data_IF_511859698159
#
_entry.id   IF_511859698159
#
_cell.length_a   1.000
_cell.length_b   1.000
_cell.length_c   1.000
_cell.angle_alpha   90.00
_cell.angle_beta   90.00
_cell.angle_gamma   90.00
#
_symmetry.space_group_name_H-M   'P 1'
#
loop_
_entity.id
_entity.type
_entity.pdbx_description
1 polymer ?
#
# COMPACT_ATOMS: atom_id res chain seq x y z
N UNK A 1 -6.87 0.85 -15.12
CA UNK A 1 -7.08 0.37 -13.59
C UNK A 1 -5.78 0.03 -12.80
N UNK A 2 -5.30 0.42 -11.65
CA UNK A 2 -3.70 0.25 -11.77
C UNK A 2 -4.42 -0.89 -9.63
N UNK A 3 -3.66 -1.68 -9.87
CA UNK A 3 -3.31 -2.43 -8.67
C UNK A 3 -2.49 -1.83 -7.76
N UNK A 4 -1.24 -1.28 -8.13
CA UNK A 4 -0.14 -0.26 -7.69
C UNK A 4 -0.29 1.08 -7.06
N UNK A 5 -0.41 1.52 -6.07
CA UNK A 5 0.37 2.85 -5.45
C UNK A 5 1.69 2.99 -5.28
N UNK A 6 1.99 4.05 -6.04
CA UNK A 6 3.12 4.77 -5.26
C UNK A 6 3.00 5.47 -4.04
N UNK A 7 4.73 4.91 -3.82
CA UNK A 7 4.89 5.26 -2.55
C UNK A 7 6.41 5.79 -2.16
N UNK A 8 6.80 6.78 -1.53
CA UNK A 8 7.84 7.00 -1.73
C UNK A 8 8.92 7.50 -0.70
N UNK A 9 10.02 8.49 -0.17
CA UNK A 9 10.33 9.02 1.00
C UNK A 9 9.45 9.76 1.68
N UNK A 10 8.72 10.45 1.21
CA UNK A 10 7.24 11.45 2.38
C UNK A 10 6.90 10.04 2.97
N UNK A 11 6.81 9.00 2.71
CA UNK A 11 5.98 7.74 3.08
C UNK A 11 6.78 6.86 4.40
N UNK A 12 8.12 7.19 4.26
CA UNK A 12 9.28 6.36 4.88
C UNK A 12 10.28 5.16 4.40
N UNK A 13 10.05 5.56 2.90
CA UNK A 13 11.23 4.72 2.56
C UNK A 13 12.38 5.57 1.97
N UNK A 14 13.15 4.82 1.80
CA UNK A 14 15.11 5.15 1.08
C UNK A 14 14.64 5.32 -0.30
N UNK A 15 13.84 5.45 -1.38
CA UNK A 15 13.66 4.90 -2.81
C UNK A 15 12.37 5.01 -3.02
N UNK A 16 11.82 5.55 -4.08
CA UNK A 16 10.76 5.00 -4.54
C UNK A 16 10.35 3.80 -5.42
N UNK A 17 8.84 3.50 -4.33
CA UNK A 17 8.60 2.19 -4.67
C UNK A 17 6.74 2.21 -5.00
N UNK A 18 6.09 0.89 -5.12
CA UNK A 18 5.08 0.75 -5.40
C UNK A 18 4.42 -0.23 -3.91
N UNK A 19 3.17 0.07 -3.36
CA UNK A 19 2.16 -0.88 -2.32
C UNK A 19 1.51 -1.74 -3.86
N UNK A 20 1.90 -3.04 -3.63
CA UNK A 20 1.31 -4.24 -4.56
C UNK A 20 0.36 -4.72 -3.82
N UNK A 21 -1.47 -4.22 -4.64
CA UNK A 21 -2.53 -5.19 -3.78
C UNK A 21 -2.82 -6.24 -4.56
N UNK A 22 -2.03 -6.48 -5.41
CA UNK A 22 -2.31 -7.71 -5.82
C UNK A 22 -1.53 -8.79 -5.04
N UNK A 23 -0.60 -8.80 -3.98
CA UNK A 23 -0.14 -9.33 -2.85
C UNK A 23 -0.38 -8.83 -1.62
N UNK A 24 -1.65 -8.95 -1.25
CA UNK A 24 -1.86 -8.55 0.07
C UNK A 24 -1.84 -10.09 0.80
N UNK A 25 -0.98 -10.17 1.98
CA UNK A 25 -1.21 -11.34 2.70
C UNK A 25 -1.30 -10.98 4.26
N UNK A 26 -2.21 -12.07 4.64
CA UNK A 26 -2.55 -11.44 6.45
C UNK A 26 -0.85 -12.85 7.26
N UNK A 27 -0.35 -11.88 8.03
CA UNK A 27 0.63 -12.30 8.87
C UNK A 27 0.14 -12.40 10.22
N UNK A 28 1.03 -13.09 11.10
CA UNK A 28 0.87 -12.60 13.03
C UNK A 28 1.53 -11.71 13.20
N UNK A 29 1.16 -11.11 14.00
CA UNK A 29 1.28 -9.54 14.86
C UNK A 29 2.61 -9.71 15.34
N UNK A 30 3.63 -10.86 15.89
CA UNK A 30 4.41 -10.65 16.13
C UNK A 30 5.65 -10.99 15.31
N UNK A 31 5.43 -11.42 13.98
CA UNK A 31 6.23 -11.21 12.98
C UNK A 31 6.34 -9.47 12.16
N UNK A 32 5.52 -8.20 12.92
CA UNK A 32 5.61 -7.34 12.21
C UNK A 32 6.65 -6.49 13.05
N UNK A 33 7.69 -6.26 12.06
CA UNK A 33 8.60 -5.23 12.61
C UNK A 33 8.76 -3.83 12.86
N UNK A 34 9.74 -2.80 12.68
CA UNK A 34 9.43 -1.81 12.78
C UNK A 34 9.17 -1.00 12.52
N UNK A 35 8.07 0.50 12.58
CA UNK A 35 7.14 1.19 12.01
C UNK A 35 8.20 2.38 10.89
N UNK A 36 7.96 1.99 9.64
CA UNK A 36 8.52 3.14 8.73
C UNK A 36 8.05 4.74 8.50
N UNK A 37 7.08 4.30 8.36
CA UNK A 37 5.69 5.83 8.30
C UNK A 37 4.53 5.53 8.23
N UNK A 38 4.48 6.37 6.99
CA UNK A 38 2.75 6.59 7.00
C UNK A 38 2.18 6.21 5.53
N UNK A 39 1.04 5.91 4.88
CA UNK A 39 0.69 6.78 3.69
C UNK A 39 -0.55 8.00 4.16
N UNK A 40 -0.11 8.74 3.46
CA UNK A 40 -0.49 10.38 3.76
C UNK A 40 -2.53 10.17 3.33
N UNK A 41 -3.09 11.07 3.81
CA UNK A 41 -4.83 11.09 3.53
C UNK A 41 -5.24 11.09 1.98
N UNK A 42 -3.98 11.68 1.46
CA UNK A 42 -3.87 12.04 0.08
C UNK A 42 -4.18 11.10 -0.86
N UNK A 43 -3.43 9.72 -0.42
CA UNK A 43 -3.39 8.49 -1.23
C UNK A 43 -3.99 7.61 -0.99
N UNK A 44 -5.57 8.05 -0.38
CA UNK A 44 -6.19 6.65 0.15
C UNK A 44 -7.32 6.98 -0.91
N UNK A 45 -7.67 7.34 -1.70
CA UNK A 45 -8.79 7.30 -2.83
C UNK A 45 -8.39 6.12 -3.64
N UNK A 46 -6.61 6.79 -4.00
CA UNK A 46 -5.52 5.61 -4.80
C UNK A 46 -5.91 4.05 -3.97
N UNK A 47 -5.77 4.15 -2.83
CA UNK A 47 -5.56 2.34 -2.37
C UNK A 47 -6.31 2.05 -1.97
N UNK A 48 -8.10 2.97 -2.05
CA UNK A 48 -9.30 2.49 -2.30
C UNK A 48 -9.30 1.48 -3.55
N UNK A 49 -9.54 2.67 -4.79
CA UNK A 49 -9.26 2.41 -6.13
C UNK A 49 -8.39 0.74 -6.53
N UNK A 50 -6.95 1.07 -5.55
CA UNK A 50 -6.78 -0.49 -6.42
C UNK A 50 -6.15 -1.46 -5.34
N UNK A 51 -6.97 -1.37 -4.35
CA UNK A 51 -7.57 -2.76 -3.64
C UNK A 51 -8.91 -3.51 -4.42
N UNK A 52 -9.90 -2.10 -4.79
CA UNK A 52 -11.03 -2.61 -6.03
C UNK A 52 -10.52 -3.44 -7.15
N UNK A 53 -9.60 -2.49 -7.68
CA UNK A 53 -8.91 -3.02 -8.90
C UNK A 53 -8.47 -4.39 -8.81
N UNK A 54 -7.52 -4.57 -8.09
CA UNK A 54 -6.74 -5.59 -7.55
C UNK A 54 -8.13 -7.43 -7.26
N UNK A 55 -8.96 -6.94 -6.93
CA UNK A 55 -10.11 -7.90 -6.29
C UNK A 55 -11.84 -7.99 -7.56
N UNK A 56 -11.32 -7.23 -8.18
CA UNK A 56 -12.49 -7.10 -9.18
C UNK A 56 -13.86 -6.47 -8.75
N UNK A 57 -13.91 -5.38 -7.50
CA UNK A 57 -14.93 -5.12 -6.50
C UNK A 57 -15.66 -3.65 -6.71
N UNK A 58 -17.18 -3.47 -7.60
CA UNK A 58 -17.30 -2.91 -7.56
C UNK A 58 -17.91 -1.49 -7.18
#
# INVERSE_FOLDING_TARGET
MSTEVPVGSANGLDHESVISCDNIVTIPAATLGRHLGYLLPAQEPALAEAIRSAYGLE
#
